data_IF_659306270873
#
_entry.id   IF_659306270873
#
_cell.length_a   1.000
_cell.length_b   1.000
_cell.length_c   1.000
_cell.angle_alpha   90.00
_cell.angle_beta   90.00
_cell.angle_gamma   90.00
#
_symmetry.space_group_name_H-M   'P 1'
#
loop_
_entity.id
_entity.type
_entity.pdbx_description
1 polymer ?
#
# COMPACT_ATOMS: atom_id res chain seq x y z
N UNK A 1 32.92 23.69 -0.50
CA UNK A 1 32.53 25.24 -0.32
C UNK A 1 31.27 25.76 -0.58
N UNK A 2 30.14 25.70 1.01
CA UNK A 2 29.24 26.31 1.34
C UNK A 2 29.06 25.94 2.61
N UNK A 3 29.49 26.94 3.89
CA UNK A 3 29.25 26.39 4.84
C UNK A 3 28.27 27.25 5.49
N UNK A 4 27.23 26.74 6.03
CA UNK A 4 25.85 27.98 7.24
C UNK A 4 25.68 27.18 8.30
N UNK A 5 26.18 27.79 9.51
CA UNK A 5 25.59 28.15 10.72
C UNK A 5 24.98 27.66 11.76
N UNK A 6 25.96 26.97 12.60
CA UNK A 6 25.13 26.92 13.84
C UNK A 6 25.28 27.78 14.60
N UNK A 7 23.72 28.56 15.17
CA UNK A 7 23.45 29.03 15.92
C UNK A 7 22.96 28.89 17.54
N UNK A 8 24.21 28.43 18.29
CA UNK A 8 23.79 28.39 19.90
C UNK A 8 23.15 29.35 20.59
N UNK A 9 22.15 29.23 21.32
CA UNK A 9 21.63 30.28 22.17
C UNK A 9 22.50 29.24 23.38
N UNK A 10 22.64 30.17 24.04
CA UNK A 10 23.13 30.16 25.82
C UNK A 10 22.25 31.02 26.17
N UNK A 11 21.58 30.38 26.68
CA UNK A 11 20.62 31.07 28.13
C UNK A 11 21.17 31.19 29.13
N UNK A 12 21.49 32.05 29.79
CA UNK A 12 21.73 31.87 31.08
C UNK A 12 21.12 32.52 32.06
N UNK A 13 20.55 31.87 32.85
CA UNK A 13 19.61 32.18 33.73
C UNK A 13 20.21 32.01 35.29
N UNK A 14 20.39 33.23 35.13
CA UNK A 14 20.98 33.53 37.14
C UNK A 14 19.58 33.16 37.81
N UNK A 15 20.22 31.98 39.27
CA UNK A 15 19.80 31.96 40.40
C UNK A 15 18.87 32.71 40.87
N UNK A 16 18.19 32.70 41.08
CA UNK A 16 17.44 32.82 42.83
C UNK A 16 15.79 32.60 42.73
N UNK A 17 14.91 31.38 42.97
CA UNK A 17 13.72 31.46 43.77
C UNK A 17 13.81 29.76 43.78
N UNK A 18 14.20 29.70 45.04
CA UNK A 18 13.26 28.20 45.66
C UNK A 18 11.98 27.90 44.84
N UNK A 19 12.02 26.88 44.13
CA UNK A 19 10.63 26.39 43.45
C UNK A 19 10.48 25.43 44.77
N UNK A 20 9.14 25.56 45.36
CA UNK A 20 8.70 24.70 46.03
C UNK A 20 8.27 23.42 45.21
N UNK A 21 8.60 22.15 45.55
CA UNK A 21 8.45 20.89 44.86
C UNK A 21 6.82 20.30 45.11
N UNK A 22 5.63 21.35 44.64
CA UNK A 22 4.78 21.05 44.23
C UNK A 22 4.83 19.85 42.93
N UNK A 23 4.97 18.41 43.79
CA UNK A 23 4.59 17.66 42.22
C UNK A 23 3.61 17.52 42.19
N UNK A 24 2.98 18.45 41.58
CA UNK A 24 1.25 18.38 40.60
C UNK A 24 1.56 16.69 40.52
N UNK A 25 0.89 15.77 41.52
CA UNK A 25 0.15 14.66 40.92
C UNK A 25 -0.47 14.03 39.57
N UNK A 26 0.09 14.77 38.17
CA UNK A 26 -0.56 14.60 37.03
C UNK A 26 -0.88 13.15 37.07
N UNK A 27 -2.55 12.94 37.52
CA UNK A 27 -2.72 11.21 37.34
C UNK A 27 -2.34 10.59 36.14
N UNK A 28 -1.17 9.58 36.25
CA UNK A 28 -0.71 8.74 35.22
C UNK A 28 -1.99 7.83 34.82
N UNK A 29 -2.45 8.43 33.44
CA UNK A 29 -3.38 8.31 32.53
C UNK A 29 -3.31 6.83 32.68
N UNK A 30 -4.30 5.85 32.64
CA UNK A 30 -3.84 4.49 32.59
C UNK A 30 -3.63 4.29 31.48
N UNK A 31 -2.96 3.46 30.93
CA UNK A 31 -2.60 2.42 30.08
C UNK A 31 -3.71 2.00 29.48
N UNK A 32 -3.57 2.25 27.93
CA UNK A 32 -4.74 1.76 27.23
C UNK A 32 -4.95 0.37 26.29
N UNK A 33 -5.86 -0.10 25.65
CA UNK A 33 -5.52 -1.13 25.12
C UNK A 33 -5.43 -0.81 23.48
N UNK A 34 -4.44 -1.02 22.80
CA UNK A 34 -4.25 -0.89 21.41
C UNK A 34 -5.10 -1.99 20.32
N UNK A 35 -5.60 -1.79 19.11
CA UNK A 35 -6.26 -2.25 18.28
C UNK A 35 -5.48 -2.46 16.91
N UNK A 36 -4.75 -3.28 15.92
CA UNK A 36 -4.33 -2.73 14.59
C UNK A 36 -5.28 -3.84 13.58
N UNK A 37 -5.28 -3.10 12.49
CA UNK A 37 -6.12 -4.09 11.43
C UNK A 37 -5.61 -3.79 10.17
N UNK A 38 -5.72 -4.75 8.95
CA UNK A 38 -5.39 -4.77 7.99
C UNK A 38 -6.69 -4.38 6.52
N UNK A 39 -6.28 -3.45 6.05
CA UNK A 39 -7.34 -3.20 4.95
C UNK A 39 -7.04 -3.87 3.23
N UNK A 40 -8.10 -3.90 2.47
CA UNK A 40 -7.98 -3.95 1.24
C UNK A 40 -6.94 -4.89 0.43
N UNK A 41 -6.29 -4.84 -0.73
CA UNK A 41 -5.14 -6.10 -0.88
C UNK A 41 -4.43 -5.75 -0.02
N UNK A 42 -3.35 -7.17 0.42
CA UNK A 42 -2.52 -7.07 1.18
C UNK A 42 -1.11 -6.67 0.16
N UNK A 43 -0.09 -6.34 0.75
CA UNK A 43 1.18 -6.58 0.08
C UNK A 43 2.79 -7.12 0.75
N UNK A 44 3.29 -7.37 0.21
CA UNK A 44 4.60 -8.24 0.63
C UNK A 44 4.91 -7.74 1.60
N UNK A 45 4.99 -6.19 2.06
CA UNK A 45 5.16 -6.06 3.39
C UNK A 45 4.35 -5.61 4.28
N UNK A 46 3.18 -5.87 3.99
CA UNK A 46 2.03 -5.48 5.16
C UNK A 46 1.91 -6.38 6.55
N UNK A 47 2.97 -7.15 6.78
CA UNK A 47 2.79 -7.90 7.63
C UNK A 47 4.13 -7.26 8.72
N UNK A 48 5.37 -6.79 8.11
CA UNK A 48 6.29 -5.63 8.40
C UNK A 48 5.62 -4.62 9.36
N UNK A 49 4.64 -3.68 9.04
CA UNK A 49 4.21 -2.48 9.34
C UNK A 49 3.60 -3.21 10.40
N UNK A 50 2.73 -4.15 10.59
CA UNK A 50 1.90 -5.10 11.82
C UNK A 50 3.04 -5.16 12.86
N UNK A 51 4.27 -5.83 12.44
CA UNK A 51 5.55 -6.13 13.23
C UNK A 51 6.08 -4.81 13.73
N UNK A 52 6.18 -3.47 13.62
CA UNK A 52 6.76 -2.54 13.75
C UNK A 52 5.65 -2.04 14.96
N UNK A 53 4.03 -2.03 14.45
CA UNK A 53 3.15 -1.60 15.43
C UNK A 53 2.78 -2.10 16.78
N UNK A 54 3.73 -3.32 16.66
CA UNK A 54 2.95 -4.98 17.48
C UNK A 54 4.47 -4.43 19.24
N UNK A 55 5.76 -4.27 18.07
CA UNK A 55 7.05 -3.72 18.63
C UNK A 55 6.89 -2.62 19.32
N UNK A 56 6.41 -1.23 18.65
CA UNK A 56 6.63 -0.37 19.28
C UNK A 56 5.69 -0.13 20.39
N UNK A 57 4.38 -0.37 20.20
CA UNK A 57 3.43 -0.48 21.44
C UNK A 57 4.02 -1.03 22.70
N UNK A 58 3.86 -2.94 22.64
CA UNK A 58 4.97 -3.10 23.39
C UNK A 58 6.45 -2.46 24.35
N UNK A 59 6.49 -1.39 23.78
CA UNK A 59 7.71 -0.74 24.30
C UNK A 59 6.80 0.83 25.05
N UNK A 60 5.73 0.76 24.83
CA UNK A 60 5.25 2.18 25.47
C UNK A 60 4.99 1.93 26.60
N UNK A 61 4.55 3.01 27.57
CA UNK A 61 3.59 2.67 28.88
C UNK A 61 2.64 3.05 28.77
N UNK A 62 1.83 3.64 27.63
CA UNK A 62 0.64 3.94 27.22
C UNK A 62 -0.08 2.83 26.60
N UNK A 63 0.37 1.84 25.79
CA UNK A 63 -0.29 0.74 25.62
C UNK A 63 0.49 -0.41 26.44
N UNK A 64 -0.74 -1.22 26.86
CA UNK A 64 -0.79 -2.24 27.73
C UNK A 64 -1.11 -3.03 26.54
N UNK A 65 -1.52 -3.29 25.83
CA UNK A 65 -1.86 -4.57 24.72
C UNK A 65 -2.23 -4.42 23.63
N UNK A 66 -1.65 -4.91 22.53
CA UNK A 66 -2.15 -4.86 21.07
C UNK A 66 -3.21 -6.33 20.65
N UNK A 67 -4.76 -5.71 20.32
CA UNK A 67 -5.08 -6.53 19.42
C UNK A 67 -5.23 -6.45 17.93
N UNK A 68 -5.16 -7.50 17.27
CA UNK A 68 -5.37 -7.45 16.14
C UNK A 68 -6.79 -7.90 15.48
N UNK A 69 -7.70 -6.99 14.72
CA UNK A 69 -9.35 -7.68 13.97
C UNK A 69 -8.82 -8.44 12.88
N UNK A 70 -9.42 -9.76 13.28
CA UNK A 70 -9.12 -10.95 12.34
C UNK A 70 -10.36 -10.91 10.96
N UNK A 71 -9.04 -10.32 9.68
CA UNK A 71 -9.64 -10.14 9.04
C UNK A 71 -10.01 -8.39 9.04
N UNK A 72 -9.47 -7.85 9.11
CA UNK A 72 -9.68 -6.13 9.29
C UNK A 72 -11.13 -5.59 10.54
N UNK A 73 -11.20 -4.75 9.86
CA UNK A 73 -12.55 -4.12 10.85
C UNK A 73 -13.84 -5.13 10.47
N UNK A 74 -14.27 -6.16 10.06
CA UNK A 74 -15.17 -6.63 10.02
C UNK A 74 -15.02 -7.89 11.39
N UNK A 75 -13.30 -8.10 11.57
CA UNK A 75 -13.24 -9.18 12.70
C UNK A 75 -13.53 -8.15 13.77
N UNK A 76 -12.60 -6.44 13.77
CA UNK A 76 -13.31 -5.79 14.80
C UNK A 76 -14.74 -5.43 15.33
N UNK A 77 -15.79 -5.37 13.95
CA UNK A 77 -16.94 -5.74 14.40
C UNK A 77 -17.95 -7.02 14.92
N UNK A 78 -17.58 -8.07 14.65
CA UNK A 78 -17.37 -8.96 15.13
C UNK A 78 -16.55 -9.87 16.46
N UNK A 79 -15.84 -8.62 17.09
CA UNK A 79 -14.94 -9.35 18.52
C UNK A 79 -14.31 -9.94 18.42
N UNK A 80 -13.67 -11.15 17.04
CA UNK A 80 -12.90 -12.05 16.36
C UNK A 80 -11.49 -10.83 16.48
N UNK A 81 -11.09 -11.38 17.65
CA UNK A 81 -9.70 -10.48 18.32
C UNK A 81 -8.56 -11.20 18.52
N UNK A 82 -7.26 -10.94 17.63
CA UNK A 82 -6.15 -11.83 18.17
C UNK A 82 -5.43 -11.04 19.16
N UNK A 83 -5.60 -11.48 20.79
CA UNK A 83 -4.37 -11.06 21.37
C UNK A 83 -3.03 -11.32 21.21
N UNK A 84 -2.12 -10.17 20.71
CA UNK A 84 -1.03 -10.61 20.19
C UNK A 84 0.36 -10.54 21.07
N UNK A 85 0.02 -10.67 22.43
CA UNK A 85 0.55 -10.22 23.79
C UNK A 85 1.23 -11.92 23.80
N UNK A 86 0.21 -12.76 23.21
CA UNK A 86 0.56 -14.15 23.76
C UNK A 86 1.48 -14.72 23.07
N UNK A 87 1.80 -14.05 22.17
CA UNK A 87 3.27 -14.20 20.97
C UNK A 87 4.61 -13.85 21.53
N UNK A 88 5.66 -14.35 21.69
CA UNK A 88 7.03 -13.85 22.15
C UNK A 88 7.81 -12.85 20.81
N UNK A 89 8.52 -12.19 21.29
CA UNK A 89 9.46 -10.94 20.69
C UNK A 89 10.00 -11.33 19.13
N UNK A 90 10.51 -13.24 19.44
CA UNK A 90 10.62 -13.78 18.01
C UNK A 90 9.70 -13.83 17.19
N UNK A 91 8.51 -14.55 17.54
CA UNK A 91 7.04 -14.83 16.73
C UNK A 91 6.57 -13.67 16.17
N UNK A 92 6.66 -12.50 16.97
CA UNK A 92 6.48 -11.63 16.40
C UNK A 92 6.92 -10.77 15.07
N UNK A 93 8.48 -10.93 15.34
CA UNK A 93 9.58 -10.65 14.87
C UNK A 93 9.62 -11.08 13.27
N UNK A 94 9.12 -12.58 13.19
CA UNK A 94 9.06 -13.55 12.21
C UNK A 94 7.62 -12.46 11.03
N UNK A 95 6.96 -12.05 11.66
CA UNK A 95 6.04 -11.22 10.68
C UNK A 95 6.66 -10.73 9.61
N UNK A 96 8.06 -9.83 9.84
CA UNK A 96 8.54 -9.23 8.61
C UNK A 96 9.01 -10.05 8.02
N UNK A 97 9.01 -11.44 8.00
CA UNK A 97 9.17 -12.27 6.89
C UNK A 97 8.13 -13.16 6.03
N UNK A 98 6.39 -13.31 6.92
CA UNK A 98 5.77 -13.74 6.76
C UNK A 98 4.94 -13.13 5.61
N UNK A 99 4.64 -14.03 4.57
CA UNK A 99 4.37 -13.32 3.17
C UNK A 99 2.74 -13.34 3.45
N UNK A 100 1.83 -12.88 2.31
CA UNK A 100 -0.05 -12.41 2.69
C UNK A 100 0.21 -11.73 3.93
N UNK A 101 -1.29 -11.45 4.50
CA UNK A 101 -1.81 -10.74 5.79
C UNK A 101 -1.96 -11.41 6.79
N UNK A 102 -1.12 -12.01 7.74
CA UNK A 102 -1.00 -12.52 9.25
C UNK A 102 -2.06 -12.53 9.54
N UNK A 103 -3.05 -11.61 9.35
CA UNK A 103 -3.81 -11.22 10.36
C UNK A 103 -5.35 -11.00 9.62
N UNK A 104 -5.73 -11.36 8.57
CA UNK A 104 -6.42 -11.55 7.42
C UNK A 104 -6.77 -10.28 7.40
N UNK A 105 -7.64 -9.69 6.00
CA UNK A 105 -7.89 -8.00 5.37
C UNK A 105 -9.08 -8.10 5.21
N UNK A 106 -9.95 -7.17 4.92
CA UNK A 106 -11.23 -7.16 4.11
C UNK A 106 -11.02 -5.72 3.39
N UNK A 107 -12.28 -6.15 2.64
CA UNK A 107 -13.13 -4.55 1.71
C UNK A 107 -14.22 -4.53 1.82
N UNK A 108 -14.04 -3.86 2.79
CA UNK A 108 -15.30 -3.31 4.02
C UNK A 108 -15.60 -2.05 4.19
N UNK A 109 -16.10 -0.97 3.32
CA UNK A 109 -16.03 0.55 3.50
C UNK A 109 -17.63 0.90 4.41
N UNK A 110 -16.65 1.38 5.95
CA UNK A 110 -17.80 1.94 6.72
C UNK A 110 -18.56 3.16 5.98
N UNK A 111 -19.87 2.79 5.64
CA UNK A 111 -20.65 4.16 5.06
C UNK A 111 -20.47 5.42 6.00
N UNK A 112 -21.36 6.89 5.42
CA UNK A 112 -20.86 7.75 6.38
C UNK A 112 -22.24 7.06 7.50
N UNK A 113 -22.12 7.77 8.99
CA UNK A 113 -23.06 7.95 9.93
C UNK A 113 -24.08 7.37 9.90
N UNK A 114 -24.82 8.23 9.41
CA UNK A 114 -26.73 8.27 9.29
C UNK A 114 -26.95 7.14 8.11
N UNK A 115 -25.95 6.19 7.52
CA UNK A 115 -26.23 5.05 6.59
C UNK A 115 -25.87 3.78 7.71
N UNK A 116 -24.64 4.06 8.51
CA UNK A 116 -23.79 2.90 9.39
C UNK A 116 -23.88 3.19 10.16
N UNK A 117 -25.07 3.70 11.01
CA UNK A 117 -24.89 4.05 13.03
C UNK A 117 -24.58 3.02 13.55
N UNK A 118 -25.44 1.41 12.89
CA UNK A 118 -25.39 0.41 13.87
C UNK A 118 -23.53 -0.09 13.60
N UNK A 119 -23.16 -0.10 13.18
CA UNK A 119 -21.88 -0.75 13.26
C UNK A 119 -20.75 0.57 13.84
N UNK A 120 -21.19 1.61 13.91
CA UNK A 120 -20.31 2.82 14.49
C UNK A 120 -20.64 2.14 16.35
N UNK A 121 -21.97 2.10 16.51
CA UNK A 121 -22.43 1.80 17.59
C UNK A 121 -21.69 0.72 18.26
N UNK A 122 -21.46 -0.79 17.24
CA UNK A 122 -20.77 -1.97 17.30
C UNK A 122 -19.01 -2.09 17.82
N UNK A 123 -18.56 -0.65 16.89
CA UNK A 123 -17.72 -0.40 17.10
C UNK A 123 -16.98 0.36 18.33
N UNK A 124 -18.03 1.41 19.27
CA UNK A 124 -17.69 1.75 20.04
C UNK A 124 -17.75 0.90 21.59
N UNK A 125 -18.56 -0.12 21.12
CA UNK A 125 -19.12 -1.29 22.25
C UNK A 125 -17.78 -2.09 22.03
N UNK A 126 -17.50 -2.76 21.57
CA UNK A 126 -16.32 -3.72 20.89
C UNK A 126 -15.20 -2.87 22.03
N UNK A 127 -14.64 -1.47 21.65
CA UNK A 127 -13.72 -0.57 21.86
C UNK A 127 -13.60 -0.40 23.24
N UNK A 128 -15.05 -0.27 23.74
CA UNK A 128 -15.46 -0.27 25.73
C UNK A 128 -15.41 -1.38 26.31
N UNK A 129 -15.21 -2.30 25.81
CA UNK A 129 -15.42 -4.17 26.19
C UNK A 129 -13.93 -3.92 26.46
N UNK A 130 -13.13 -3.84 25.30
CA UNK A 130 -11.41 -4.48 25.33
C UNK A 130 -10.68 -3.71 26.05
N UNK A 131 -11.12 -1.82 26.52
CA UNK A 131 -10.94 -1.15 26.83
C UNK A 131 -9.74 -0.25 25.79
N UNK A 132 -9.99 -0.38 24.46
CA UNK A 132 -9.57 0.33 23.57
C UNK A 132 -9.31 2.25 23.42
N UNK A 133 -7.92 2.45 23.24
CA UNK A 133 -7.53 3.84 23.59
C UNK A 133 -7.20 4.16 21.88
N UNK A 134 -6.15 3.08 21.31
CA UNK A 134 -5.82 3.50 20.07
C UNK A 134 -6.52 2.41 19.19
N UNK A 135 -6.60 3.09 17.36
CA UNK A 135 -6.86 2.26 16.67
C UNK A 135 -5.72 2.28 15.41
N UNK A 136 -5.56 1.63 14.78
CA UNK A 136 -4.02 1.08 13.87
C UNK A 136 -4.81 0.87 12.74
N UNK A 137 -5.24 1.88 11.52
CA UNK A 137 -5.27 0.97 10.49
C UNK A 137 -4.64 1.19 9.27
N UNK A 138 -4.48 -0.14 8.82
CA UNK A 138 -3.09 0.00 7.96
C UNK A 138 -4.04 -0.32 6.32
N UNK A 139 -4.20 0.62 5.60
CA UNK A 139 -5.02 0.60 4.45
C UNK A 139 -4.77 1.83 3.28
N UNK A 140 -5.30 1.82 1.89
CA UNK A 140 -5.43 2.78 1.12
C UNK A 140 -6.48 3.61 1.67
N UNK A 141 -6.28 4.35 0.95
CA UNK A 141 -7.30 5.79 0.67
C UNK A 141 -9.03 5.69 1.54
N UNK A 142 -9.69 4.52 0.99
CA UNK A 142 -10.77 4.53 1.88
C UNK A 142 -10.33 3.87 3.36
N UNK A 143 -9.69 3.39 3.27
CA UNK A 143 -9.09 2.92 4.99
C UNK A 143 -8.64 4.00 5.44
N UNK A 144 -7.93 4.97 5.21
CA UNK A 144 -7.67 6.70 5.55
C UNK A 144 -9.32 7.22 6.15
N UNK A 145 -10.20 7.32 5.35
CA UNK A 145 -11.38 7.75 5.37
C UNK A 145 -12.42 7.24 6.49
N UNK A 146 -12.17 5.79 6.48
CA UNK A 146 -12.80 4.93 8.01
C UNK A 146 -11.98 5.56 9.21
N UNK A 147 -11.02 5.19 9.08
CA UNK A 147 -10.16 5.98 10.12
C UNK A 147 -10.74 7.09 10.63
N UNK A 148 -10.57 8.27 9.75
CA UNK A 148 -11.15 9.20 9.93
C UNK A 148 -12.42 9.76 10.81
N UNK A 149 -13.52 9.16 10.48
CA UNK A 149 -14.82 8.55 10.18
C UNK A 149 -14.85 8.11 11.56
N UNK A 150 -14.06 6.57 12.18
CA UNK A 150 -14.21 6.43 13.48
C UNK A 150 -13.84 7.48 14.60
N UNK A 151 -12.70 8.02 14.38
CA UNK A 151 -12.18 9.40 15.34
C UNK A 151 -13.54 10.47 15.45
N UNK A 152 -13.74 10.66 14.62
CA UNK A 152 -14.79 11.53 14.82
C UNK A 152 -15.79 11.21 15.48
N UNK A 153 -16.48 9.81 14.84
CA UNK A 153 -17.46 8.98 15.71
C UNK A 153 -17.61 8.92 17.16
N UNK A 154 -16.46 8.43 17.43
CA UNK A 154 -15.42 7.91 18.69
C UNK A 154 -15.62 9.03 19.74
N UNK A 155 -15.49 10.64 18.88
CA UNK A 155 -15.39 11.91 19.65
C UNK A 155 -16.43 12.25 20.29
N UNK A 156 -17.53 12.44 19.83
CA UNK A 156 -18.71 12.81 19.49
C UNK A 156 -19.96 11.82 20.15
N UNK A 157 -19.12 10.88 20.17
CA UNK A 157 -19.91 9.80 21.15
C UNK A 157 -19.19 9.43 22.60
N UNK A 158 -18.59 10.36 23.04
CA UNK A 158 -17.97 10.66 24.59
C UNK A 158 -17.04 9.66 24.83
N UNK A 159 -16.84 8.56 23.84
CA UNK A 159 -15.63 7.72 24.00
C UNK A 159 -14.44 7.75 23.09
N UNK A 160 -13.73 9.15 22.98
CA UNK A 160 -12.26 9.39 22.13
C UNK A 160 -11.35 7.98 21.98
N UNK A 161 -11.43 7.61 21.12
CA UNK A 161 -10.07 6.57 20.42
C UNK A 161 -8.99 7.58 19.53
N UNK A 162 -7.87 7.24 19.92
CA UNK A 162 -6.75 8.02 19.33
C UNK A 162 -6.67 7.36 17.72
N UNK A 163 -7.16 7.75 16.68
CA UNK A 163 -7.14 6.67 15.23
C UNK A 163 -5.99 7.34 14.19
N UNK A 164 -5.21 6.25 14.15
CA UNK A 164 -4.01 6.48 12.95
C UNK A 164 -4.09 5.71 12.34
N UNK A 165 -4.30 6.17 10.90
CA UNK A 165 -4.04 5.64 9.58
C UNK A 165 -2.88 5.24 9.44
N UNK A 166 -2.32 4.70 8.44
CA UNK A 166 -1.20 3.97 8.04
C UNK A 166 -1.27 3.41 6.64
N UNK A 167 -0.08 4.20 6.02
CA UNK A 167 -0.40 4.12 4.52
C UNK A 167 -0.10 2.74 3.83
N UNK A 168 -0.65 2.09 3.11
CA UNK A 168 -0.73 0.90 2.59
C UNK A 168 -1.08 1.37 0.98
N UNK A 169 -0.67 0.89 -0.04
CA UNK A 169 -0.99 0.58 -1.45
C UNK A 169 -0.24 0.20 -1.95
N UNK A 170 -0.19 -0.42 -3.70
CA UNK A 170 0.51 -0.55 -4.41
C UNK A 170 0.81 0.15 -5.59
N UNK A 171 -0.60 1.07 -5.46
CA UNK A 171 -0.81 2.04 -6.70
C UNK A 171 0.01 3.24 -6.41
N UNK A 172 0.51 3.17 -5.15
CA UNK A 172 1.58 4.69 -4.89
C UNK A 172 0.33 6.17 -4.97
N UNK A 173 -1.02 5.84 -4.82
CA UNK A 173 -1.76 6.73 -5.12
C UNK A 173 -2.18 7.48 -3.92
N UNK A 174 -1.63 7.38 -2.96
CA UNK A 174 -1.98 8.30 -1.63
C UNK A 174 -1.44 9.63 -1.87
N UNK A 175 -2.53 10.45 -1.74
CA UNK A 175 -1.97 12.08 -1.80
C UNK A 175 -1.33 12.62 -0.87
N UNK A 176 -0.24 13.33 -0.71
CA UNK A 176 0.75 13.52 0.46
C UNK A 176 1.79 12.62 0.44
N UNK A 177 2.05 11.54 -0.01
CA UNK A 177 2.47 10.26 0.37
C UNK A 177 3.23 10.16 -1.18
N UNK A 178 4.82 10.40 -1.25
CA UNK A 178 5.54 10.08 -1.56
C UNK A 178 6.46 8.89 -2.43
N UNK A 179 6.52 7.89 -1.68
CA UNK A 179 6.31 6.44 -1.74
C UNK A 179 5.68 5.82 -0.85
N UNK A 180 4.83 4.87 -1.00
CA UNK A 180 3.84 4.23 -0.18
C UNK A 180 4.08 2.79 -0.09
N UNK A 181 4.22 2.46 1.31
CA UNK A 181 5.12 1.07 1.49
C UNK A 181 4.21 0.07 0.69
N UNK A 182 4.60 -1.08 0.11
CA UNK A 182 4.07 -1.58 -0.76
C UNK A 182 4.58 -1.88 -2.24
N UNK A 183 4.49 -0.50 -2.82
CA UNK A 183 5.19 -0.23 -4.08
C UNK A 183 6.38 -0.29 -4.19
N UNK A 184 7.27 -0.12 -3.70
CA UNK A 184 8.60 -0.50 -3.97
C UNK A 184 9.19 -1.64 -4.28
N UNK A 185 8.08 -3.06 -3.18
CA UNK A 185 8.09 -3.98 -4.19
C UNK A 185 7.97 -4.76 -4.98
N UNK A 186 6.56 -4.25 -5.60
CA UNK A 186 6.21 -4.29 -6.48
C UNK A 186 6.65 -3.60 -7.82
N UNK A 187 7.54 -2.47 -7.98
CA UNK A 187 8.35 -1.87 -8.51
C UNK A 187 9.15 -2.53 -9.07
N UNK A 188 10.04 -3.44 -7.94
CA UNK A 188 10.98 -4.38 -8.27
C UNK A 188 10.60 -5.51 -8.97
N UNK A 189 9.99 -6.06 -8.83
CA UNK A 189 8.97 -7.06 -9.31
C UNK A 189 8.91 -7.30 -10.79
N UNK A 190 7.78 -6.07 -11.22
CA UNK A 190 7.86 -5.71 -12.10
C UNK A 190 9.04 -5.20 -13.22
N UNK A 191 10.03 -4.37 -12.47
CA UNK A 191 11.42 -4.47 -13.32
C UNK A 191 12.10 -5.63 -13.85
N UNK A 192 12.42 -5.96 -12.66
CA UNK A 192 12.88 -7.62 -12.40
C UNK A 192 12.21 -8.41 -13.89
N UNK A 193 10.95 -8.86 -13.44
CA UNK A 193 10.05 -10.12 -14.46
C UNK A 193 10.05 -9.31 -15.73
N UNK A 194 9.76 -8.20 -16.35
CA UNK A 194 10.37 -7.36 -17.86
C UNK A 194 11.67 -7.45 -18.29
N UNK A 195 12.90 -7.56 -17.37
CA UNK A 195 13.73 -7.75 -18.07
C UNK A 195 14.03 -9.05 -18.04
N UNK A 196 14.02 -9.82 -17.40
CA UNK A 196 14.04 -11.31 -17.69
C UNK A 196 12.74 -11.94 -18.60
N UNK A 197 11.48 -11.63 -18.60
CA UNK A 197 10.65 -12.04 -19.92
C UNK A 197 11.52 -11.35 -20.87
N UNK A 198 11.86 -10.09 -21.35
CA UNK A 198 12.37 -9.20 -22.60
C UNK A 198 14.00 -10.33 -23.12
N UNK A 199 14.67 -10.76 -22.19
CA UNK A 199 15.75 -11.40 -22.33
C UNK A 199 15.37 -12.77 -22.87
N UNK A 200 14.31 -13.54 -22.60
CA UNK A 200 13.89 -14.83 -22.74
C UNK A 200 12.93 -14.97 -24.44
N UNK A 201 12.87 -13.53 -24.59
CA UNK A 201 11.60 -12.94 -25.86
C UNK A 201 13.03 -13.10 -27.16
N UNK A 202 13.45 -12.28 -26.76
CA UNK A 202 15.07 -11.68 -27.32
C UNK A 202 15.87 -12.91 -28.14
N UNK A 203 15.87 -14.01 -27.19
CA UNK A 203 17.02 -15.12 -27.38
C UNK A 203 15.75 -15.94 -28.40
N UNK A 204 14.56 -15.74 -28.77
CA UNK A 204 14.01 -16.65 -29.58
C UNK A 204 13.77 -16.14 -30.85
N UNK A 205 13.58 -15.01 -30.60
CA UNK A 205 12.93 -13.52 -31.58
C UNK A 205 13.18 -13.37 -33.35
N UNK A 206 13.80 -14.57 -33.34
CA UNK A 206 14.39 -14.38 -34.88
C UNK A 206 13.53 -15.78 -35.59
N UNK A 207 12.99 -16.78 -35.13
CA UNK A 207 12.54 -17.47 -35.55
C UNK A 207 11.09 -18.18 -35.21
N UNK A 208 10.86 -17.60 -33.80
CA UNK A 208 9.77 -17.66 -32.59
C UNK A 208 8.53 -16.65 -32.68
N UNK A 209 8.13 -16.58 -31.20
CA UNK A 209 7.66 -15.13 -30.51
C UNK A 209 8.65 -13.74 -31.21
N UNK A 210 7.91 -12.55 -31.57
CA UNK A 210 7.94 -11.29 -32.05
C UNK A 210 7.55 -10.41 -30.76
N UNK A 211 6.66 -10.60 -29.76
CA UNK A 211 6.21 -9.78 -29.19
C UNK A 211 5.72 -10.55 -27.73
N UNK A 212 5.58 -9.91 -26.64
CA UNK A 212 5.45 -10.00 -25.35
C UNK A 212 4.59 -9.02 -24.43
N UNK A 213 3.75 -9.00 -24.11
CA UNK A 213 2.81 -7.80 -23.46
C UNK A 213 2.64 -8.47 -21.92
N UNK A 214 2.91 -7.51 -21.12
CA UNK A 214 3.05 -7.72 -19.78
C UNK A 214 1.84 -6.90 -18.99
N UNK A 215 0.77 -7.70 -18.62
CA UNK A 215 -0.25 -6.27 -17.53
C UNK A 215 0.05 -6.89 -16.18
N UNK A 216 -0.15 -5.93 -15.72
CA UNK A 216 0.09 -5.42 -14.33
C UNK A 216 -0.88 -4.27 -14.08
N UNK A 217 -0.81 -4.37 -12.42
CA UNK A 217 -2.34 -3.42 -11.71
C UNK A 217 -1.76 -1.88 -11.73
N UNK A 218 -2.46 -1.18 -11.59
CA UNK A 218 -2.42 0.32 -11.38
C UNK A 218 -3.61 0.81 -12.05
N UNK A 219 -5.23 0.70 -11.76
CA UNK A 219 -6.32 0.83 -12.20
C UNK A 219 -6.26 2.93 -12.82
N UNK A 220 -6.21 3.35 -12.12
CA UNK A 220 -5.33 4.84 -11.80
C UNK A 220 -4.54 6.09 -12.09
N UNK A 221 -3.42 5.10 -11.67
CA UNK A 221 -2.29 5.45 -11.34
C UNK A 221 -1.66 4.67 -12.06
N UNK A 222 -0.70 4.95 -13.21
CA UNK A 222 0.55 4.21 -13.80
C UNK A 222 2.06 4.24 -13.17
N UNK A 223 2.24 4.76 -11.85
CA UNK A 223 3.30 3.81 -11.54
C UNK A 223 4.01 2.67 -11.42
N UNK A 224 3.11 1.32 -11.53
CA UNK A 224 3.08 0.00 -11.24
C UNK A 224 3.81 -0.09 -13.27
N UNK A 225 3.28 0.35 -14.09
CA UNK A 225 3.29 -0.13 -15.35
C UNK A 225 4.90 0.71 -15.83
N UNK A 226 5.14 2.00 -15.23
CA UNK A 226 6.01 3.11 -15.10
C UNK A 226 7.47 2.33 -14.81
N UNK A 227 7.28 1.74 -13.63
CA UNK A 227 8.19 1.32 -13.09
C UNK A 227 9.00 -0.38 -13.55
N UNK A 228 8.19 -0.59 -14.64
CA UNK A 228 9.01 -1.42 -15.58
C UNK A 228 9.91 -0.80 -16.41
N UNK A 229 9.94 0.07 -16.73
CA UNK A 229 11.51 1.40 -17.40
C UNK A 229 12.35 1.04 -16.52
N UNK A 230 12.50 0.60 -15.73
CA UNK A 230 13.77 0.47 -14.70
C UNK A 230 14.77 -1.17 -15.40
N UNK A 231 13.75 -1.85 -16.07
CA UNK A 231 14.61 -2.69 -16.71
C UNK A 231 15.43 -2.86 -17.94
N UNK A 232 15.35 -1.53 -18.21
CA UNK A 232 16.35 -0.87 -19.61
C UNK A 232 17.70 -0.58 -18.85
N UNK A 233 18.61 -1.20 -19.68
CA UNK A 233 20.00 -0.70 -19.46
C UNK A 233 20.58 -0.91 -20.82
N UNK A 234 22.32 -0.90 -20.85
CA UNK A 234 22.88 -0.59 -22.60
C UNK A 234 22.42 -1.66 -22.85
N UNK A 235 22.25 -2.69 -22.74
CA UNK A 235 22.28 -3.76 -23.13
C UNK A 235 20.80 -4.73 -23.40
N UNK A 236 19.55 -3.91 -22.98
CA UNK A 236 18.29 -4.16 -22.56
C UNK A 236 17.64 -2.97 -23.37
N UNK A 237 17.33 -3.25 -24.74
CA UNK A 237 16.26 -1.93 -24.66
C UNK A 237 14.93 -2.29 -24.12
N UNK A 238 14.75 -3.30 -23.84
CA UNK A 238 13.06 -3.21 -23.36
C UNK A 238 12.38 -2.84 -21.57
N UNK A 239 11.61 -2.02 -21.08
CA UNK A 239 10.52 -2.34 -21.86
C UNK A 239 10.48 -1.52 -23.23
N UNK A 240 9.86 -1.68 -24.79
CA UNK A 240 9.63 -1.03 -26.00
C UNK A 240 8.45 0.14 -25.33
N UNK A 241 7.27 -0.47 -25.37
CA UNK A 241 5.95 0.25 -25.02
C UNK A 241 5.67 0.26 -23.57
N UNK A 242 5.24 1.29 -23.23
CA UNK A 242 4.65 1.01 -21.27
C UNK A 242 3.33 2.37 -21.73
N UNK A 243 2.25 1.41 -21.47
CA UNK A 243 0.88 1.98 -21.66
C UNK A 243 0.20 1.83 -20.61
N UNK A 244 0.27 3.51 -20.00
CA UNK A 244 -0.41 4.01 -18.83
C UNK A 244 -1.83 4.68 -18.66
N UNK A 245 -2.27 3.97 -17.67
CA UNK A 245 -3.61 4.51 -17.84
C UNK A 245 -3.86 6.16 -17.53
N UNK A 246 -3.16 7.01 -17.68
CA UNK A 246 -3.19 8.13 -17.78
C UNK A 246 -3.36 8.87 -19.19
N UNK A 247 -2.76 8.12 -20.08
CA UNK A 247 -2.26 8.11 -21.89
C UNK A 247 -3.06 7.37 -22.54
N UNK A 248 -4.13 8.29 -22.92
CA UNK A 248 -5.39 7.36 -24.17
C UNK A 248 -4.75 6.83 -24.98
N UNK A 249 -5.26 5.41 -25.19
CA UNK A 249 -4.61 4.59 -25.64
C UNK A 249 -4.87 5.01 -27.22
N UNK A 250 -4.29 5.29 -28.37
CA UNK A 250 -4.19 5.28 -29.75
C UNK A 250 -3.50 3.93 -30.69
N UNK A 251 -4.66 3.41 -31.28
CA UNK A 251 -4.32 2.14 -31.96
C UNK A 251 -3.21 2.17 -32.99
N UNK A 252 -3.94 3.19 -34.04
CA UNK A 252 -2.71 3.76 -35.25
C UNK A 252 -1.34 3.98 -34.79
N UNK A 253 -1.39 4.69 -33.63
CA UNK A 253 -0.06 5.65 -33.23
C UNK A 253 0.67 4.09 -32.57
N UNK A 254 0.09 3.06 -31.86
CA UNK A 254 0.30 2.04 -30.83
C UNK A 254 1.01 1.39 -31.95
N UNK A 255 0.05 0.38 -33.00
CA UNK A 255 0.47 -0.58 -34.00
C UNK A 255 1.77 0.32 -34.74
N UNK A 256 2.03 1.19 -35.35
CA UNK A 256 3.06 2.00 -36.13
C UNK A 256 4.69 2.00 -35.07
N UNK A 257 4.52 2.34 -33.62
CA UNK A 257 5.24 1.87 -32.88
C UNK A 257 5.93 0.48 -32.87
N UNK A 258 5.07 -0.36 -32.46
CA UNK A 258 5.12 -2.06 -32.72
C UNK A 258 6.16 -1.97 -33.79
N UNK A 259 5.59 -1.83 -35.46
CA UNK A 259 6.76 -1.98 -36.15
C UNK A 259 7.94 -1.24 -36.19
N UNK A 260 7.99 -0.19 -35.91
CA UNK A 260 8.95 0.24 -36.02
C UNK A 260 10.18 -0.44 -34.77
N UNK A 261 9.57 -0.46 -34.07
CA UNK A 261 10.48 -1.29 -32.48
C UNK A 261 10.84 -2.93 -33.35
N UNK A 262 9.94 -3.33 -34.00
CA UNK A 262 10.48 -5.02 -34.48
C UNK A 262 11.08 -4.67 -35.66
N UNK A 263 11.19 -3.49 -36.53
CA UNK A 263 12.14 -3.36 -37.68
C UNK A 263 13.56 -3.25 -36.85
N UNK A 264 13.78 -2.38 -36.09
CA UNK A 264 14.82 -1.72 -35.11
C UNK A 264 15.57 -3.04 -34.38
N UNK A 265 14.64 -3.89 -33.63
CA UNK A 265 15.35 -4.42 -32.57
C UNK A 265 15.14 -6.32 -32.08
N UNK A 266 14.13 -6.06 -33.68
CA UNK A 266 13.80 -7.47 -33.58
C UNK A 266 12.66 -8.29 -32.82
N UNK A 267 12.66 -7.56 -31.95
CA UNK A 267 11.11 -8.06 -30.88
C UNK A 267 10.63 -6.76 -30.16
N UNK A 268 9.22 -6.75 -29.42
CA UNK A 268 8.62 -5.86 -28.71
C UNK A 268 8.58 -6.33 -27.48
N UNK A 269 8.36 -5.88 -26.68
CA UNK A 269 8.30 -6.00 -25.34
C UNK A 269 7.56 -4.91 -24.38
N UNK A 270 5.68 -5.09 -24.24
CA UNK A 270 5.01 -3.89 -24.06
C UNK A 270 4.72 -4.25 -22.71
N UNK A 271 4.53 -3.18 -21.91
CA UNK A 271 4.05 -3.60 -19.96
C UNK A 271 2.67 -2.60 -20.22
N UNK A 272 1.63 -3.23 -19.83
CA UNK A 272 0.21 -2.65 -19.89
C UNK A 272 -0.15 -2.44 -18.48
N UNK A 273 -0.75 -1.02 -17.88
CA UNK A 273 -1.69 -1.14 -16.73
C UNK A 273 -3.06 -1.40 -17.41
N UNK A 274 -3.15 -2.22 -16.27
CA UNK A 274 -4.94 -2.66 -16.39
C UNK A 274 -5.97 -1.77 -16.52
N UNK A 275 -5.51 -0.26 -15.85
CA UNK A 275 -6.11 0.87 -16.08
C UNK A 275 -6.34 1.59 -17.81
N UNK A 276 -5.50 1.49 -18.44
CA UNK A 276 -5.28 1.50 -20.02
C UNK A 276 -6.73 1.80 -20.88
N UNK A 277 -6.74 2.87 -20.89
CA UNK A 277 -8.51 3.32 -21.65
C UNK A 277 -8.37 4.00 -23.16
N UNK A 278 -9.35 4.16 -23.47
CA UNK A 278 -9.46 5.30 -24.63
C UNK A 278 -9.59 6.71 -24.96
N UNK A 279 -9.47 7.47 -25.37
CA UNK A 279 -10.04 9.02 -25.47
C UNK A 279 -11.15 9.24 -24.72
N UNK A 280 -12.46 8.20 -24.90
CA UNK A 280 -13.49 8.74 -24.32
C UNK A 280 -13.72 7.83 -23.08
N UNK A 281 -12.49 7.82 -22.54
CA UNK A 281 -12.26 6.91 -21.06
C UNK A 281 -12.84 5.50 -20.76
N UNK A 282 -13.75 4.99 -21.92
CA UNK A 282 -13.32 3.49 -22.09
C UNK A 282 -12.36 2.65 -21.82
N UNK A 283 -12.36 1.82 -20.85
CA UNK A 283 -10.97 0.88 -20.59
C UNK A 283 -11.19 -0.05 -21.92
N UNK A 284 -10.18 -0.15 -22.01
CA UNK A 284 -9.22 -1.22 -22.89
C UNK A 284 -9.68 -2.53 -23.06
N UNK A 285 -9.99 -3.41 -21.58
CA UNK A 285 -10.86 -4.46 -21.16
C UNK A 285 -11.69 -4.50 -19.73
N UNK A 286 -13.12 -4.65 -20.16
CA UNK A 286 -13.71 -4.50 -18.60
C UNK A 286 -14.20 -5.69 -18.44
N UNK A 287 -14.08 -6.48 -17.62
CA UNK A 287 -15.01 -7.37 -17.39
C UNK A 287 -16.24 -7.71 -16.82
N UNK A 288 -17.12 -6.50 -17.09
CA UNK A 288 -18.20 -6.41 -16.55
C UNK A 288 -18.83 -6.56 -15.15
N UNK A 289 -17.84 -6.86 -14.30
CA UNK A 289 -18.53 -6.97 -12.75
C UNK A 289 -17.80 -5.75 -11.91
N UNK A 290 -18.07 -5.91 -11.03
CA UNK A 290 -17.92 -4.79 -9.85
C UNK A 290 -17.32 -5.23 -8.54
N UNK A 291 -16.48 -5.01 -7.84
CA UNK A 291 -16.08 -5.56 -6.70
C UNK A 291 -16.51 -4.78 -5.39
N UNK A 292 -16.68 -5.11 -4.32
CA UNK A 292 -17.19 -4.54 -3.04
C UNK A 292 -17.08 -3.23 -2.35
N UNK A 293 -15.77 -2.16 -3.19
CA UNK A 293 -16.31 -0.87 -3.55
C UNK A 293 -17.06 -0.16 -3.99
N UNK A 294 -17.52 -0.87 -5.16
CA UNK A 294 -18.19 -0.98 -6.37
C UNK A 294 -17.02 0.14 -7.73
N UNK A 295 -16.35 -0.36 -7.49
CA UNK A 295 -14.79 -0.51 -8.64
C UNK A 295 -15.16 -1.56 -9.55
N UNK A 296 -15.14 -1.04 -11.08
CA UNK A 296 -14.93 -2.22 -11.99
C UNK A 296 -13.89 -2.53 -12.04
N UNK A 297 -14.31 -4.36 -12.03
CA UNK A 297 -13.05 -5.14 -12.21
C UNK A 297 -12.16 -5.42 -13.42
N UNK A 298 -11.48 -4.71 -13.67
CA UNK A 298 -10.51 -4.66 -14.45
C UNK A 298 -9.67 -5.92 -14.93
N UNK A 299 -8.98 -6.20 -16.15
CA UNK A 299 -7.77 -7.28 -16.58
C UNK A 299 -8.68 -7.90 -18.02
N UNK A 300 -7.35 -8.45 -18.54
CA UNK A 300 -7.57 -9.02 -19.84
C UNK A 300 -7.35 -7.53 -20.62
N UNK A 301 -6.64 -6.95 -20.39
CA UNK A 301 -5.54 -6.05 -21.29
C UNK A 301 -4.92 -6.58 -21.89
N UNK A 302 -3.58 -7.28 -21.40
CA UNK A 302 -2.89 -7.87 -22.36
C UNK A 302 -3.54 -9.27 -23.82
N UNK A 303 -4.24 -9.69 -23.21
CA UNK A 303 -5.16 -10.47 -24.43
C UNK A 303 -5.91 -9.32 -25.55
N UNK A 304 -6.27 -8.73 -25.01
CA UNK A 304 -7.04 -7.51 -25.79
C UNK A 304 -5.79 -6.91 -26.66
N UNK A 305 -4.70 -6.39 -26.48
CA UNK A 305 -3.55 -5.72 -27.13
C UNK A 305 -3.04 -6.71 -27.77
N UNK A 306 -3.14 -7.71 -27.64
CA UNK A 306 -2.39 -8.93 -27.96
C UNK A 306 -3.15 -9.51 -29.44
N UNK A 307 -4.32 -9.39 -29.34
CA UNK A 307 -5.61 -9.59 -30.17
C UNK A 307 -5.57 -8.70 -31.62
N UNK A 308 -5.16 -7.45 -31.33
CA UNK A 308 -5.09 -5.91 -31.59
C UNK A 308 -3.75 -6.41 -32.62
N UNK A 309 -2.43 -6.70 -32.27
CA UNK A 309 -1.04 -6.95 -32.48
C UNK A 309 -1.32 -8.57 -33.83
N UNK A 310 -2.15 -8.67 -33.25
CA UNK A 310 -2.00 -10.42 -34.25
C UNK A 310 -2.75 -10.04 -35.59
N UNK A 311 -4.30 -9.68 -35.49
CA UNK A 311 -5.33 -9.31 -36.42
C UNK A 311 -4.83 -8.15 -37.59
N UNK A 312 -3.73 -7.16 -37.25
CA UNK A 312 -3.34 -6.14 -37.85
C UNK A 312 -1.81 -6.40 -38.46
N UNK A 313 -1.11 -6.82 -37.49
CA UNK A 313 0.00 -7.59 -37.61
C UNK A 313 0.74 -8.57 -38.51
N UNK A 314 -0.37 -9.84 -37.49
CA UNK A 314 0.20 -11.19 -37.93
C UNK A 314 1.20 -11.49 -36.89
N UNK A 315 1.81 -10.88 -35.98
CA UNK A 315 3.03 -11.21 -35.27
C UNK A 315 2.89 -12.12 -34.56
N UNK A 316 3.29 -13.11 -33.99
CA UNK A 316 3.64 -14.05 -32.93
C UNK A 316 3.83 -13.74 -31.50
N UNK A 317 2.92 -13.79 -30.75
CA UNK A 317 2.85 -13.11 -29.35
C UNK A 317 2.87 -14.12 -28.25
N UNK A 318 3.20 -13.30 -27.14
CA UNK A 318 2.43 -13.72 -25.58
C UNK A 318 2.60 -13.46 -25.01
N UNK A 319 1.98 -13.06 -23.89
CA UNK A 319 1.54 -12.54 -22.45
C UNK A 319 1.61 -12.50 -21.22
N UNK A 320 1.39 -12.70 -20.18
CA UNK A 320 1.41 -12.58 -18.99
C UNK A 320 0.37 -11.73 -18.33
N UNK A 321 0.01 -12.20 -17.32
CA UNK A 321 -1.11 -11.03 -16.13
C UNK A 321 0.06 -11.20 -14.71
N UNK A 322 0.32 -10.93 -14.00
CA UNK A 322 0.86 -10.35 -13.22
C UNK A 322 -0.25 -10.44 -12.10
N UNK A 323 -1.10 -9.87 -12.07
CA UNK A 323 -2.39 -10.02 -11.31
C UNK A 323 -1.65 -9.84 -9.63
N UNK A 324 -2.43 -11.03 -8.46
CA UNK A 324 -2.03 -10.69 -7.50
C UNK A 324 -0.59 -11.31 -7.05
N UNK A 325 0.64 -12.14 -8.00
CA UNK A 325 1.63 -12.66 -8.22
C UNK A 325 2.44 -10.83 -7.62
N UNK A 326 2.50 -9.80 -8.28
CA UNK A 326 3.11 -8.90 -8.35
C UNK A 326 2.89 -8.28 -6.39
N UNK A 327 1.75 -8.15 -5.76
CA UNK A 327 1.59 -8.09 -4.75
C UNK A 327 2.11 -8.34 -3.60
N UNK A 328 1.64 -10.06 -4.26
CA UNK A 328 2.32 -11.18 -3.15
C UNK A 328 3.53 -11.75 -3.14
N UNK A 329 4.20 -11.57 -3.62
CA UNK A 329 6.28 -11.64 -4.10
C UNK A 329 6.90 -11.66 -2.70
N UNK A 330 6.86 -12.17 -1.52
CA UNK A 330 7.51 -11.71 -0.67
C UNK A 330 8.93 -11.96 -0.79
N UNK A 331 9.15 -12.75 -1.58
CA UNK A 331 10.45 -13.45 -2.49
C UNK A 331 11.84 -12.58 -2.88
N UNK A 332 10.84 -11.45 -3.53
CA UNK A 332 11.56 -10.25 -4.10
C UNK A 332 11.52 -9.16 -3.85
N UNK A 333 10.47 -8.75 -2.81
CA UNK A 333 10.54 -7.58 -1.75
C UNK A 333 11.96 -6.58 -2.03
N UNK A 334 11.72 -5.71 -1.77
CA UNK A 334 12.72 -3.99 -1.55
C UNK A 334 13.23 -4.44 -0.31
N UNK A 335 14.03 -4.28 -0.01
CA UNK A 335 15.14 -4.22 1.62
C UNK A 335 14.26 -2.49 1.64
N UNK A 336 14.25 -1.50 0.96
CA UNK A 336 13.87 -0.34 1.41
C UNK A 336 12.61 0.01 1.30
N UNK A 337 11.74 -0.77 0.97
CA UNK A 337 10.18 -0.81 0.98
C UNK A 337 10.00 -1.91 2.13
N UNK A 338 10.89 -2.50 2.86
CA UNK A 338 10.46 -3.56 4.12
C UNK A 338 10.85 -2.05 5.38
N UNK A 339 11.90 -1.37 5.05
CA UNK A 339 12.77 -0.32 6.29
C UNK A 339 11.33 0.28 6.09
N UNK A 340 10.77 1.23 4.90
CA UNK A 340 9.77 2.42 4.81
C UNK A 340 8.44 1.54 5.57
N UNK A 341 7.97 0.30 5.73
CA UNK A 341 6.66 -0.09 6.17
C UNK A 341 6.52 -0.65 7.70
N UNK A 342 8.24 -1.04 8.20
CA UNK A 342 8.72 -0.98 9.43
C UNK A 342 8.65 0.72 10.24
N UNK A 343 9.07 1.54 9.39
CA UNK A 343 9.31 3.18 9.77
C UNK A 343 7.81 3.90 10.21
N UNK A 344 6.75 3.43 8.95
CA UNK A 344 5.54 3.59 9.25
C UNK A 344 4.79 3.57 10.54
N UNK A 345 4.79 1.79 10.63
CA UNK A 345 4.30 1.34 11.65
C UNK A 345 4.74 1.37 13.11
N UNK A 346 6.27 1.74 13.39
CA UNK A 346 6.54 2.54 14.50
C UNK A 346 5.92 3.99 15.09
N UNK A 347 6.40 4.79 13.68
CA UNK A 347 6.01 6.04 13.80
C UNK A 347 4.01 6.40 13.62
N UNK A 348 3.91 5.00 13.81
CA UNK A 348 1.99 5.28 13.51
C UNK A 348 1.73 5.51 15.42
N UNK A 349 2.62 4.55 15.92
CA UNK A 349 2.53 4.29 17.57
C UNK A 349 2.78 5.73 18.09
N UNK A 350 4.15 5.95 17.42
CA UNK A 350 4.66 7.46 18.39
C UNK A 350 4.26 8.54 18.00
N UNK A 351 3.24 8.99 16.94
CA UNK A 351 2.40 10.04 17.14
C UNK A 351 1.22 9.76 17.99
N UNK A 352 0.90 8.51 17.34
CA UNK A 352 -0.77 7.45 18.70
C UNK A 352 -0.63 8.55 20.20
N UNK A 353 0.50 8.30 20.61
CA UNK A 353 1.39 8.11 22.34
C UNK A 353 1.67 9.69 22.88
N UNK A 354 1.89 10.39 22.03
CA UNK A 354 2.54 12.00 21.08
C UNK A 354 0.73 12.46 21.71
N UNK A 355 0.06 12.07 21.24
CA UNK A 355 -1.46 12.77 21.22
C UNK A 355 -1.92 13.43 19.68
N UNK A 356 -1.22 12.86 18.79
CA UNK A 356 -1.77 12.90 17.68
C UNK A 356 -3.01 12.01 17.32
N UNK A 357 -3.67 12.80 16.54
CA UNK A 357 -4.98 12.35 16.10
C UNK A 357 -5.20 11.57 14.47
N UNK A 358 -5.82 11.11 13.72
CA UNK A 358 -5.95 11.09 12.21
C UNK A 358 -4.70 11.29 11.41
N UNK A 359 -3.48 11.07 11.49
CA UNK A 359 -2.12 11.39 11.05
C UNK A 359 -2.02 10.39 9.93
N UNK A 360 -2.02 10.85 8.90
CA UNK A 360 -1.15 9.74 7.57
C UNK A 360 0.00 9.46 8.01
N UNK A 361 0.75 8.70 8.22
CA UNK A 361 2.42 8.96 8.39
C UNK A 361 2.87 8.69 6.92
N UNK A 362 3.42 9.82 6.34
CA UNK A 362 4.23 10.23 4.93
C UNK A 362 5.67 9.56 5.69
N UNK A 363 6.37 9.13 4.20
CA UNK A 363 7.60 8.88 4.60
C UNK A 363 8.64 9.34 4.00
#
# INVERSE_FOLDING_TARGET
MYSFFRHNFIITIKNDYKIDLFSSIIPMMKAKNAIYAQSGGVTSVINTTACAVIQAARKSKKINKVYAGKDGIVGILNEDLIDTSIESDEEIKKLMHTPGGVFGSCRHKLKDVNQSKKEYNRLIEVFKAHDIGYFFYNGGGDSQDTSNKIAQYTKDAGFPVTCIGIPKTIDNDLPYTDNCPGFGSVAKYIATSTKEAALDVKSMSKSSTKVFIFEVMGRHAGWLAASSGLAKSKNNSAPHIILLPEVPFNETKFLKKVKDVIKKDGYCVIVVSEGAKYKNGKFLADAGTVDSFGHKQLGGVAPRVAEIINKKLGLKYHWAVSDYLQRSARHISSQVDLDQAYAVGKAAVQFAVSGENLSLIHI
#
